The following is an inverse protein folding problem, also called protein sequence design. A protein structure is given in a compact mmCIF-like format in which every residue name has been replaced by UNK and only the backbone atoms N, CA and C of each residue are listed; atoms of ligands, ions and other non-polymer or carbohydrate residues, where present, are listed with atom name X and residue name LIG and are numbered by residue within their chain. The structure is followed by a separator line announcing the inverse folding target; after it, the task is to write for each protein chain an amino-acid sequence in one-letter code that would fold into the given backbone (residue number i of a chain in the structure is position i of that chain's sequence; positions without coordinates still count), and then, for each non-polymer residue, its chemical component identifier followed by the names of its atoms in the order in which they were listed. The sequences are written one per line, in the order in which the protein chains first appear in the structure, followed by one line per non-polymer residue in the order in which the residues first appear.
data_IF_966336275657
#
_entry.id   IF_966336275657
#
_cell.length_a   1.000
_cell.length_b   1.000
_cell.length_c   1.000
_cell.angle_alpha   90.00
_cell.angle_beta   90.00
_cell.angle_gamma   90.00
#
_symmetry.space_group_name_H-M   'P 1'
#
loop_
_entity.id
_entity.type
_entity.pdbx_description
1 polymer ?
#
# COMPACT_ATOMS: atom_id res chain seq x y z
N UNK A 1 12.87 4.65 20.15
CA UNK A 1 13.65 5.60 21.43
C UNK A 1 15.16 6.23 20.96
N UNK A 2 15.35 7.38 20.35
CA UNK A 2 16.69 7.95 20.82
C UNK A 2 17.37 8.18 21.72
N UNK A 3 18.05 7.99 22.48
CA UNK A 3 18.60 8.47 23.71
C UNK A 3 20.32 8.79 23.37
N UNK A 4 20.32 10.12 23.52
CA UNK A 4 21.46 10.45 23.03
C UNK A 4 22.66 10.35 24.46
N UNK A 5 23.69 9.57 23.79
CA UNK A 5 24.94 8.99 24.86
C UNK A 5 25.79 9.90 25.28
N UNK A 6 25.47 11.26 24.24
CA UNK A 6 27.22 11.90 24.53
C UNK A 6 26.31 13.07 25.48
N UNK A 7 26.93 13.01 26.75
CA UNK A 7 26.65 13.97 27.60
C UNK A 7 27.53 15.58 27.56
N UNK A 8 26.66 16.31 27.36
CA UNK A 8 26.97 18.10 27.03
C UNK A 8 27.34 18.48 25.48
N UNK A 9 27.74 17.57 24.60
CA UNK A 9 27.95 17.25 23.32
C UNK A 9 26.82 17.85 21.89
N UNK A 10 26.61 18.45 21.40
CA UNK A 10 25.37 18.91 20.25
C UNK A 10 26.35 17.83 19.18
N UNK A 11 25.96 16.68 18.60
CA UNK A 11 26.04 15.65 17.35
C UNK A 11 24.98 16.19 16.09
N UNK A 12 25.71 16.97 15.60
CA UNK A 12 24.52 17.50 14.34
C UNK A 12 24.19 16.13 13.87
N UNK A 13 22.69 15.53 13.74
CA UNK A 13 22.36 14.99 13.04
C UNK A 13 22.38 14.82 11.72
N UNK A 14 23.13 14.48 10.76
CA UNK A 14 23.65 15.20 9.25
C UNK A 14 23.47 13.55 8.61
N UNK A 15 24.11 12.54 9.08
CA UNK A 15 24.20 11.06 8.79
C UNK A 15 23.34 10.50 9.80
N UNK A 16 22.05 10.24 9.96
CA UNK A 16 21.22 9.46 10.68
C UNK A 16 21.37 8.15 10.94
N UNK A 17 21.61 7.34 9.28
CA UNK A 17 22.52 6.32 9.27
C UNK A 17 23.37 6.14 9.80
N UNK A 18 24.49 6.96 9.79
CA UNK A 18 25.66 5.89 10.50
C UNK A 18 25.67 6.35 11.76
N UNK A 19 25.21 7.03 12.53
CA UNK A 19 24.93 7.01 14.00
C UNK A 19 24.33 5.89 14.35
N UNK A 20 22.55 5.60 13.59
CA UNK A 20 22.39 4.33 14.01
C UNK A 20 22.83 2.88 13.75
N UNK A 21 23.76 2.79 12.52
CA UNK A 21 24.59 1.62 12.19
C UNK A 21 25.86 1.83 12.16
N UNK A 22 26.53 2.08 13.26
CA UNK A 22 28.61 2.34 12.99
C UNK A 22 28.97 1.14 12.77
N UNK A 23 27.85 0.09 12.62
CA UNK A 23 28.90 -1.75 12.42
C UNK A 23 29.05 -1.19 10.87
N UNK A 24 27.53 -0.70 10.32
CA UNK A 24 27.87 -0.94 8.66
C UNK A 24 28.71 0.64 8.06
N UNK A 25 28.19 1.62 8.87
CA UNK A 25 28.63 2.76 8.48
C UNK A 25 30.07 2.89 9.36
N UNK A 26 31.30 2.42 9.91
CA UNK A 26 32.55 3.00 10.69
C UNK A 26 32.91 3.90 10.04
N UNK A 27 33.47 4.38 8.86
CA UNK A 27 34.46 5.24 8.20
C UNK A 27 34.35 6.79 8.38
N UNK A 28 34.37 6.88 9.48
CA UNK A 28 34.02 8.88 9.86
C UNK A 28 35.16 9.83 9.21
N UNK A 29 34.77 10.71 8.74
CA UNK A 29 35.73 11.71 7.92
C UNK A 29 35.99 13.15 8.79
N UNK A 30 36.70 13.14 9.73
CA UNK A 30 36.35 14.05 10.41
C UNK A 30 37.21 15.45 9.74
N UNK A 31 37.83 15.78 9.02
CA UNK A 31 38.09 16.54 8.01
C UNK A 31 37.02 17.42 7.60
N UNK A 32 35.89 16.50 7.21
CA UNK A 32 35.27 16.95 6.54
C UNK A 32 33.63 16.50 7.09
N UNK A 33 33.77 16.27 7.76
CA UNK A 33 32.61 15.68 8.90
C UNK A 33 32.19 14.91 8.02
N UNK A 34 32.17 13.96 7.44
CA UNK A 34 30.96 13.02 6.74
C UNK A 34 31.42 11.79 6.52
N UNK A 35 30.56 11.06 6.91
CA UNK A 35 30.21 9.37 6.72
C UNK A 35 30.28 8.65 5.27
N UNK A 36 31.31 8.37 5.24
CA UNK A 36 31.42 7.40 3.66
C UNK A 36 30.29 6.67 3.56
N UNK A 37 29.46 6.88 2.54
CA UNK A 37 28.51 5.17 2.38
C UNK A 37 26.75 6.05 2.91
N UNK A 38 27.03 6.71 4.11
CA UNK A 38 25.80 7.11 4.86
C UNK A 38 24.98 8.45 4.10
N UNK A 39 23.81 7.99 3.73
CA UNK A 39 23.07 9.37 3.23
C UNK A 39 22.78 10.30 4.28
N UNK A 40 22.68 11.58 3.41
CA UNK A 40 23.26 12.69 4.62
C UNK A 40 21.54 13.47 4.70
N UNK A 41 21.36 13.69 5.91
CA UNK A 41 19.80 13.75 5.88
C UNK A 41 18.84 15.04 4.87
N UNK A 42 20.06 15.73 4.50
CA UNK A 42 19.51 17.04 3.32
C UNK A 42 18.80 15.68 2.30
N UNK A 43 19.33 14.22 1.66
CA UNK A 43 19.01 13.49 0.89
C UNK A 43 17.39 13.01 1.40
N UNK A 44 17.00 13.24 2.21
CA UNK A 44 15.96 12.36 2.86
C UNK A 44 14.10 13.69 2.68
N UNK A 45 14.79 14.38 1.81
CA UNK A 45 13.63 15.20 1.62
C UNK A 45 12.69 14.75 0.28
N UNK A 46 11.59 14.98 -0.33
CA UNK A 46 11.19 14.72 -1.65
C UNK A 46 11.93 14.64 -2.43
N UNK A 47 11.34 13.73 -3.82
CA UNK A 47 12.33 13.50 -4.51
C UNK A 47 11.81 14.59 -5.77
N UNK A 48 10.99 15.57 -5.50
CA UNK A 48 11.06 16.77 -6.27
C UNK A 48 11.96 17.72 -5.79
N UNK A 49 12.17 17.85 -4.95
CA UNK A 49 13.52 18.81 -4.35
C UNK A 49 15.13 18.38 -4.38
N UNK A 50 14.85 17.05 -4.17
CA UNK A 50 16.06 16.51 -4.39
C UNK A 50 16.89 16.21 -6.18
N UNK A 51 15.80 15.95 -7.19
CA UNK A 51 16.04 16.24 -8.47
C UNK A 51 16.20 17.62 -9.30
N UNK A 52 15.48 18.51 -8.78
CA UNK A 52 16.04 20.20 -9.20
C UNK A 52 17.37 20.36 -8.71
N UNK A 53 18.15 19.42 -7.36
CA UNK A 53 19.39 19.51 -7.42
C UNK A 53 20.71 18.81 -8.34
N UNK A 54 19.22 17.87 -8.73
CA UNK A 54 20.16 16.87 -9.83
C UNK A 54 20.36 15.54 -8.73
N UNK A 55 19.99 15.01 -7.92
CA UNK A 55 20.32 14.35 -6.68
C UNK A 55 19.52 13.57 -7.29
N UNK A 56 20.02 11.92 -7.04
CA UNK A 56 18.25 10.89 -6.70
C UNK A 56 17.88 10.73 -5.30
N UNK A 57 16.57 10.56 -5.29
CA UNK A 57 15.64 10.34 -4.11
C UNK A 57 15.96 9.33 -3.32
N UNK A 58 15.44 9.70 -1.88
CA UNK A 58 15.71 8.66 -0.82
C UNK A 58 15.63 6.63 -1.58
N UNK A 59 14.29 6.95 -2.22
CA UNK A 59 13.98 5.55 -2.76
C UNK A 59 14.48 4.73 -3.65
N UNK A 60 15.38 5.68 -4.83
CA UNK A 60 16.51 5.26 -5.85
C UNK A 60 17.55 4.71 -4.52
N UNK A 61 18.10 5.25 -3.91
CA UNK A 61 19.19 4.93 -2.88
C UNK A 61 19.43 3.66 -2.35
N UNK A 62 18.10 3.83 -1.70
CA UNK A 62 17.37 2.18 -0.87
C UNK A 62 17.48 1.52 -1.83
N UNK A 63 16.94 1.55 -3.16
CA UNK A 63 16.16 0.25 -3.59
C UNK A 63 18.26 -0.17 -4.33
N UNK A 64 18.74 0.94 -4.91
CA UNK A 64 20.02 0.15 -5.12
C UNK A 64 20.73 -0.55 -4.69
N UNK A 65 20.72 -0.07 -3.26
CA UNK A 65 21.56 -0.65 -2.09
C UNK A 65 21.00 -2.10 -1.80
N UNK A 66 19.66 -2.23 -1.20
CA UNK A 66 19.14 -3.61 -1.27
C UNK A 66 19.34 -4.67 -2.57
N UNK A 67 18.93 -3.69 -3.11
CA UNK A 67 19.16 -4.91 -4.85
C UNK A 67 20.59 -5.43 -4.98
N UNK A 68 21.68 -4.59 -4.57
CA UNK A 68 22.71 -5.16 -4.72
C UNK A 68 23.17 -5.70 -3.37
N UNK A 69 23.19 -6.86 -3.66
CA UNK A 69 23.52 -8.37 -2.86
C UNK A 69 25.04 -8.49 -2.56
N UNK A 70 25.98 -7.11 -3.07
CA UNK A 70 27.81 -7.21 -2.29
C UNK A 70 27.75 -6.44 -1.36
N UNK A 71 26.71 -5.20 -0.90
CA UNK A 71 27.03 -4.21 -0.14
C UNK A 71 26.53 -5.19 1.48
N UNK A 72 26.83 -4.69 2.65
CA UNK A 72 26.55 -4.93 3.44
C UNK A 72 25.34 -4.53 3.82
N UNK A 73 24.76 -3.56 3.14
CA UNK A 73 23.44 -3.08 3.39
C UNK A 73 22.07 -3.58 2.91
N UNK A 74 22.23 -4.54 2.17
CA UNK A 74 21.54 -5.60 1.64
C UNK A 74 21.39 -6.60 2.35
N UNK A 75 22.78 -7.18 3.30
CA UNK A 75 22.92 -7.81 4.51
C UNK A 75 22.09 -7.75 6.30
N UNK A 76 22.08 -6.93 5.91
CA UNK A 76 22.38 -6.09 7.80
C UNK A 76 20.52 -6.18 7.69
N UNK A 77 19.46 -7.08 8.47
CA UNK A 77 18.19 -7.18 8.45
C UNK A 77 17.75 -5.66 9.42
N UNK A 78 18.71 -5.26 10.18
CA UNK A 78 18.39 -3.48 11.27
C UNK A 78 18.38 -2.59 10.30
N UNK A 79 19.43 -2.59 9.09
CA UNK A 79 19.01 -1.71 8.28
C UNK A 79 18.67 -1.55 7.09
N UNK A 80 17.71 -2.90 6.53
CA UNK A 80 16.19 -2.98 6.03
C UNK A 80 15.32 -2.63 6.46
N UNK A 81 15.58 -2.74 7.93
CA UNK A 81 14.27 -2.72 8.77
C UNK A 81 14.26 -0.96 8.75
N UNK A 82 14.93 -0.27 9.09
CA UNK A 82 15.59 0.98 8.64
C UNK A 82 15.08 1.83 7.56
N UNK A 83 15.25 1.19 6.35
CA UNK A 83 15.00 1.81 5.26
C UNK A 83 13.72 1.78 5.30
N UNK A 84 12.55 0.30 5.14
CA UNK A 84 11.44 -0.04 5.09
C UNK A 84 10.44 1.43 6.57
N UNK A 85 10.77 1.57 7.26
CA UNK A 85 10.52 2.77 7.91
C UNK A 85 10.81 4.15 7.19
N UNK A 86 11.66 4.91 6.30
CA UNK A 86 12.31 5.70 6.66
C UNK A 86 11.35 5.84 4.75
N UNK A 87 11.54 4.89 3.89
CA UNK A 87 10.51 4.75 3.06
C UNK A 87 8.90 4.93 3.13
N UNK A 88 8.51 4.51 4.15
CA UNK A 88 6.89 4.33 4.46
C UNK A 88 6.92 5.83 4.84
N UNK A 89 7.68 6.05 5.95
CA UNK A 89 6.77 7.69 6.39
C UNK A 89 7.11 9.11 5.59
N UNK A 90 8.11 8.63 4.54
CA UNK A 90 8.30 9.61 3.15
C UNK A 90 6.75 9.24 2.34
N UNK A 91 6.98 8.49 2.28
CA UNK A 91 5.21 8.09 1.49
C UNK A 91 3.78 8.15 2.72
N UNK A 92 3.99 8.51 3.58
CA UNK A 92 2.89 9.23 4.62
C UNK A 92 2.90 10.62 5.05
N UNK A 93 3.85 11.27 4.16
CA UNK A 93 4.05 12.70 4.32
C UNK A 93 2.53 13.13 3.99
N UNK A 94 2.02 12.78 2.84
CA UNK A 94 0.80 13.47 2.88
C UNK A 94 -0.46 12.47 3.46
N UNK A 95 -0.34 11.60 4.02
CA UNK A 95 -1.57 10.91 3.99
C UNK A 95 -1.37 10.49 6.00
N UNK A 96 -3.06 10.36 6.68
CA UNK A 96 -2.95 9.93 7.85
C UNK A 96 -1.93 8.46 8.21
N UNK A 97 -1.26 8.08 8.72
CA UNK A 97 -0.47 6.82 8.69
C UNK A 97 -1.53 5.88 9.64
N UNK A 98 -3.04 6.15 10.41
CA UNK A 98 -4.29 5.61 10.38
C UNK A 98 -4.88 4.80 9.17
N UNK A 99 -4.86 5.10 8.08
CA UNK A 99 -5.15 4.75 6.84
C UNK A 99 -4.33 3.47 6.49
N UNK A 100 -3.00 3.66 6.63
CA UNK A 100 -2.44 2.67 6.30
C UNK A 100 -2.06 1.34 7.19
N UNK A 101 -2.39 2.09 8.25
CA UNK A 101 -2.04 0.88 9.47
C UNK A 101 -3.58 -0.11 9.24
N UNK A 102 -4.69 1.00 9.24
CA UNK A 102 -6.09 0.25 9.10
C UNK A 102 -6.28 -0.73 8.08
N UNK A 103 -5.83 -0.33 6.74
CA UNK A 103 -5.72 -0.95 5.26
C UNK A 103 -5.04 -2.10 5.07
N UNK A 104 -3.61 -1.88 5.62
CA UNK A 104 -2.40 -2.81 5.66
C UNK A 104 -1.83 -2.41 4.03
N UNK A 105 -0.47 -3.08 4.27
CA UNK A 105 0.41 -2.97 3.28
C UNK A 105 -0.16 -3.56 1.97
N UNK A 106 0.04 -3.35 0.83
CA UNK A 106 -0.18 -3.52 -0.48
C UNK A 106 0.93 -4.17 -1.27
N UNK A 107 0.74 -5.51 -1.86
CA UNK A 107 2.38 -5.17 -3.23
C UNK A 107 1.34 -4.68 -4.42
N UNK A 108 2.10 -3.63 -4.85
CA UNK A 108 1.56 -3.01 -6.23
C UNK A 108 2.52 -3.54 -7.49
N UNK A 109 1.80 -4.07 -8.65
CA UNK A 109 1.94 -4.45 -9.41
C UNK A 109 3.01 -3.21 -10.56
N UNK A 110 4.65 -4.03 -10.93
CA UNK A 110 5.39 -2.68 -10.93
C UNK A 110 5.35 -1.47 -11.67
N UNK A 111 6.07 -0.47 -11.15
CA UNK A 111 6.15 0.85 -11.67
C UNK A 111 5.57 2.07 -11.30
N UNK A 112 6.93 2.01 -10.04
CA UNK A 112 7.40 3.46 -9.23
C UNK A 112 6.92 4.71 -10.01
N UNK A 113 7.34 4.68 -11.18
CA UNK A 113 7.43 6.04 -12.48
C UNK A 113 5.89 6.58 -12.59
N UNK A 114 4.85 5.69 -12.31
CA UNK A 114 3.79 6.15 -12.24
C UNK A 114 3.20 5.96 -11.14
N UNK A 115 3.43 6.45 -9.90
CA UNK A 115 3.17 7.22 -8.86
C UNK A 115 2.75 8.76 -8.76
N UNK A 116 1.36 8.69 -9.87
CA UNK A 116 0.46 9.98 -9.39
C UNK A 116 -0.87 9.12 -8.19
N UNK A 117 0.00 9.45 -6.90
CA UNK A 117 -0.43 9.32 -5.72
C UNK A 117 -2.02 9.33 -5.42
N UNK A 118 -2.35 10.38 -6.58
CA UNK A 118 -3.52 10.81 -6.27
C UNK A 118 -5.08 10.37 -6.50
N UNK A 119 -5.04 9.31 -7.54
CA UNK A 119 -5.86 8.93 -8.18
C UNK A 119 -6.76 7.58 -8.70
N UNK A 120 -6.05 6.38 -8.23
CA UNK A 120 -7.28 5.36 -8.71
C UNK A 120 -7.42 4.18 -7.38
N UNK A 121 -6.30 4.07 -6.75
CA UNK A 121 -6.17 2.63 -5.81
C UNK A 121 -6.02 2.68 -4.41
N UNK A 122 -6.30 4.13 -4.47
CA UNK A 122 -6.33 4.77 -2.99
C UNK A 122 -7.50 4.89 -2.13
N UNK A 123 -8.33 4.67 -2.98
CA UNK A 123 -10.23 4.59 -2.44
C UNK A 123 -10.29 3.13 -3.09
N UNK A 124 -10.20 2.47 -2.08
CA UNK A 124 -11.19 1.21 -2.07
C UNK A 124 -12.72 1.66 -2.27
N UNK A 125 -13.18 1.63 -3.44
CA UNK A 125 -14.80 2.28 -3.57
C UNK A 125 -15.42 2.16 -2.60
N UNK A 126 -15.46 0.37 -2.33
CA UNK A 126 -16.13 0.04 -1.35
C UNK A 126 -16.26 0.81 0.28
N UNK A 127 -15.15 1.82 0.64
CA UNK A 127 -15.58 2.68 1.80
C UNK A 127 -16.50 3.75 1.39
N UNK A 128 -17.21 4.19 -0.05
CA UNK A 128 -18.44 4.70 -0.14
C UNK A 128 -19.08 3.89 0.50
N UNK A 129 -19.76 4.75 1.74
CA UNK A 129 -20.84 3.90 3.17
C UNK A 129 -21.80 3.43 2.46
N UNK A 130 -22.40 3.81 1.35
CA UNK A 130 -23.53 4.26 0.64
C UNK A 130 -24.21 3.58 -0.28
N UNK A 131 -23.77 1.80 -0.64
CA UNK A 131 -24.38 1.20 -1.75
C UNK A 131 -25.88 0.71 -2.08
N UNK A 132 -26.33 1.38 -1.04
CA UNK A 132 -28.04 1.08 -0.37
C UNK A 132 -28.16 2.18 -1.37
N UNK A 133 -27.70 3.77 -1.28
CA UNK A 133 -27.89 5.15 -1.73
C UNK A 133 -27.77 5.13 -3.04
N UNK A 134 -26.43 4.47 -3.37
CA UNK A 134 -26.12 4.46 -4.83
C UNK A 134 -26.89 3.15 -6.07
N UNK A 135 -27.46 2.22 -5.42
CA UNK A 135 -28.03 1.40 -5.76
C UNK A 135 -29.89 1.70 -6.28
N UNK A 136 -30.01 2.70 -5.02
CA UNK A 136 -31.10 3.76 -5.20
C UNK A 136 -31.14 5.17 -6.39
N UNK A 137 -30.08 5.59 -6.40
CA UNK A 137 -29.85 6.70 -7.52
C UNK A 137 -29.70 5.82 -8.86
N UNK A 138 -29.06 4.91 -8.78
CA UNK A 138 -28.92 4.27 -10.18
C UNK A 138 -29.94 3.42 -10.60
N UNK A 139 -31.13 2.96 -9.59
CA UNK A 139 -32.39 2.66 -10.01
C UNK A 139 -33.24 4.25 -10.22
N UNK A 140 -32.93 4.45 -10.27
CA UNK A 140 -34.10 5.86 -10.05
C UNK A 140 -33.06 6.71 -11.50
N UNK A 141 -31.86 6.85 -11.64
CA UNK A 141 -31.11 7.37 -13.26
C UNK A 141 -31.73 6.37 -14.55
N UNK A 142 -31.92 5.28 -14.12
CA UNK A 142 -32.48 3.89 -14.97
C UNK A 142 -33.94 4.28 -15.38
N UNK A 143 -34.60 4.53 -14.79
CA UNK A 143 -36.24 4.74 -14.36
C UNK A 143 -36.34 6.12 -15.27
N UNK A 144 -35.38 6.85 -15.38
CA UNK A 144 -35.79 8.40 -16.24
C UNK A 144 -35.09 8.44 -17.69
N UNK A 145 -34.17 7.32 -18.37
CA UNK A 145 -33.85 6.91 -19.48
C UNK A 145 -34.85 6.22 -20.44
N UNK A 146 -35.93 6.37 -20.90
CA UNK A 146 -36.69 5.86 -21.67
C UNK A 146 -35.33 5.36 -23.45
N UNK A 147 -35.48 4.28 -23.14
CA UNK A 147 -34.10 4.08 -24.28
C UNK A 147 -33.18 3.89 -24.39
N UNK A 148 -32.03 2.77 -24.70
CA UNK A 148 -32.89 1.34 -24.61
C UNK A 148 -33.06 0.89 -23.32
N UNK A 149 -34.12 0.05 -22.78
CA UNK A 149 -34.41 -0.87 -21.92
C UNK A 149 -33.52 -1.31 -20.93
N UNK A 150 -33.30 -1.17 -19.89
CA UNK A 150 -32.13 -2.40 -19.09
C UNK A 150 -32.60 -3.49 -19.33
N UNK A 151 -32.00 -4.01 -19.81
CA UNK A 151 -31.89 -5.87 -20.01
C UNK A 151 -31.48 -7.05 -18.86
N UNK A 152 -30.27 -6.31 -18.38
CA UNK A 152 -29.71 -7.08 -17.06
C UNK A 152 -29.50 -6.10 -15.71
N UNK A 153 -29.87 -6.35 -14.91
CA UNK A 153 -29.94 -6.12 -13.05
C UNK A 153 -28.86 -7.09 -12.28
N UNK A 154 -27.62 -6.74 -12.71
CA UNK A 154 -27.03 -7.78 -11.88
C UNK A 154 -26.83 -7.54 -10.71
N UNK A 155 -26.83 -8.00 -9.74
CA UNK A 155 -25.99 -8.03 -7.78
C UNK A 155 -24.85 -8.79 -7.33
N UNK A 156 -23.91 -9.03 -7.30
CA UNK A 156 -22.88 -10.05 -7.09
C UNK A 156 -22.36 -10.00 -5.65
N UNK A 157 -22.67 -10.42 -5.15
CA UNK A 157 -22.08 -11.15 -3.76
C UNK A 157 -21.30 -12.14 -3.59
N UNK A 158 -20.30 -11.93 -2.46
CA UNK A 158 -19.39 -12.62 -2.43
C UNK A 158 -19.55 -14.26 -1.49
N UNK A 159 -19.09 -14.88 -2.22
CA UNK A 159 -19.13 -16.26 -2.05
C UNK A 159 -17.80 -16.69 -0.84
N UNK A 160 -17.75 -16.92 0.06
CA UNK A 160 -16.64 -16.80 0.97
C UNK A 160 -15.78 -18.37 0.38
N UNK A 161 -16.58 -19.32 0.00
CA UNK A 161 -15.88 -20.53 -0.25
C UNK A 161 -14.84 -20.87 -1.52
N UNK A 162 -15.73 -19.99 -2.42
CA UNK A 162 -15.32 -19.90 -3.70
C UNK A 162 -14.76 -19.02 -4.68
N UNK A 163 -14.84 -17.49 -3.99
CA UNK A 163 -14.34 -16.79 -4.33
C UNK A 163 -13.11 -16.47 -4.44
N UNK A 164 -12.28 -16.51 -5.49
CA UNK A 164 -10.90 -15.98 -5.86
C UNK A 164 -10.24 -15.41 -4.60
N UNK A 165 -9.17 -15.34 -4.45
CA UNK A 165 -8.75 -14.62 -3.26
C UNK A 165 -9.26 -14.95 -1.86
N UNK A 166 -10.80 -14.62 -1.71
CA UNK A 166 -11.00 -14.89 -0.32
C UNK A 166 -11.02 -16.57 0.22
N UNK A 167 -11.37 -17.12 -0.72
CA UNK A 167 -11.04 -18.71 -0.27
C UNK A 167 -9.74 -18.74 0.58
N UNK A 168 -9.01 -18.28 -0.54
CA UNK A 168 -7.57 -18.82 0.63
C UNK A 168 -7.10 -18.06 1.70
N UNK A 169 -7.97 -17.14 2.32
CA UNK A 169 -7.40 -16.43 2.96
C UNK A 169 -8.81 -16.97 4.39
N UNK A 170 -10.08 -17.27 4.25
CA UNK A 170 -10.90 -18.35 4.64
C UNK A 170 -10.08 -19.58 5.55
N UNK A 171 -10.08 -20.24 4.26
CA UNK A 171 -9.00 -21.44 4.34
C UNK A 171 -7.89 -21.47 5.64
N UNK A 172 -6.96 -20.50 5.67
CA UNK A 172 -5.98 -20.13 6.65
C UNK A 172 -7.16 -19.89 7.74
N UNK A 173 -7.62 -18.93 8.15
CA UNK A 173 -8.12 -18.45 9.07
C UNK A 173 -8.84 -19.81 9.56
N UNK A 174 -9.75 -20.50 9.28
CA UNK A 174 -10.38 -22.14 9.38
C UNK A 174 -8.89 -22.72 9.80
N UNK A 175 -7.95 -22.80 9.46
CA UNK A 175 -6.71 -23.91 10.03
C UNK A 175 -6.38 -23.10 11.38
N UNK A 176 -6.34 -21.99 11.71
CA UNK A 176 -5.36 -21.00 12.88
C UNK A 176 -6.75 -20.88 13.96
N UNK A 177 -7.83 -21.55 13.39
CA UNK A 177 -8.92 -21.26 14.52
C UNK A 177 -8.76 -22.54 15.77
N UNK A 178 -8.54 -21.96 16.96
CA UNK A 178 -8.66 -22.46 18.14
C UNK A 178 -10.11 -22.85 18.41
N UNK A 179 -9.98 -23.74 19.38
CA UNK A 179 -11.94 -24.95 19.43
C UNK A 179 -12.07 -23.90 21.16
N UNK A 180 -13.24 -23.23 21.07
CA UNK A 180 -13.43 -22.87 21.97
C UNK A 180 -13.04 -21.16 22.73
N UNK A 181 -12.68 -20.52 21.55
CA UNK A 181 -12.32 -19.07 21.07
C UNK A 181 -13.09 -18.11 20.36
N UNK A 182 -14.42 -18.47 20.25
CA UNK A 182 -15.04 -18.01 19.17
C UNK A 182 -15.14 -16.17 19.10
N UNK A 183 -14.91 -15.35 19.79
CA UNK A 183 -14.74 -13.97 19.63
C UNK A 183 -12.74 -13.83 19.53
N UNK A 184 -12.36 -14.14 19.81
CA UNK A 184 -10.74 -13.99 19.08
C UNK A 184 -10.76 -14.47 18.06
N UNK A 185 -11.53 -15.29 17.28
CA UNK A 185 -11.81 -15.47 15.93
C UNK A 185 -12.45 -14.34 15.05
N UNK A 186 -13.87 -13.78 15.96
CA UNK A 186 -14.17 -12.60 15.45
C UNK A 186 -13.42 -11.47 14.98
N UNK A 187 -12.59 -11.53 15.98
CA UNK A 187 -11.49 -10.32 16.39
C UNK A 187 -10.79 -10.51 15.59
N UNK A 188 -9.74 -11.89 14.76
CA UNK A 188 -9.30 -12.14 13.71
C UNK A 188 -9.90 -11.38 12.64
N UNK A 189 -11.13 -12.50 12.60
CA UNK A 189 -11.49 -11.69 10.95
C UNK A 189 -12.18 -10.68 10.85
N UNK A 190 -12.08 -9.81 11.93
CA UNK A 190 -12.26 -8.17 11.37
C UNK A 190 -11.03 -7.71 11.35
N UNK A 191 -10.20 -8.22 12.09
CA UNK A 191 -8.60 -7.66 11.26
C UNK A 191 -8.63 -8.06 10.12
N UNK A 192 -8.76 -8.95 9.57
CA UNK A 192 -8.38 -9.88 8.26
C UNK A 192 -9.81 -8.76 6.91
N UNK A 193 -10.30 -8.14 7.71
CA UNK A 193 -11.52 -7.52 6.82
C UNK A 193 -11.37 -6.67 5.61
N UNK A 194 -10.26 -5.94 5.39
CA UNK A 194 -10.00 -5.67 4.52
C UNK A 194 -8.47 -5.90 3.54
N UNK A 195 -7.74 -6.66 3.88
CA UNK A 195 -7.63 -7.50 2.41
C UNK A 195 -8.14 -8.52 2.06
N UNK A 196 -9.92 -8.86 2.79
CA UNK A 196 -10.96 -9.36 2.06
C UNK A 196 -11.35 -8.68 1.37
N UNK A 197 -11.48 -7.37 1.80
CA UNK A 197 -12.52 -6.45 0.73
C UNK A 197 -11.96 -6.17 -0.11
N UNK A 198 -10.30 -5.69 0.08
CA UNK A 198 -9.75 -5.66 -1.19
C UNK A 198 -9.79 -7.11 -2.30
N UNK A 199 -9.66 -8.04 -1.90
CA UNK A 199 -9.48 -9.60 -2.79
C UNK A 199 -10.99 -9.34 -3.07
N UNK A 200 -12.36 -8.95 -2.97
CA UNK A 200 -13.41 -8.38 -3.01
C UNK A 200 -13.74 -8.42 -4.37
N UNK A 201 -12.87 -6.94 -3.94
CA UNK A 201 -13.03 -5.90 -4.92
C UNK A 201 -12.50 -5.71 -6.40
N UNK A 202 -10.85 -6.63 -6.53
CA UNK A 202 -10.47 -6.92 -7.42
C UNK A 202 -11.05 -8.12 -8.26
N UNK A 203 -11.67 -9.22 -7.54
CA UNK A 203 -12.28 -10.14 -8.34
C UNK A 203 -13.41 -9.62 -8.90
N UNK A 204 -14.47 -8.81 -8.53
CA UNK A 204 -15.64 -8.58 -8.93
C UNK A 204 -15.39 -6.94 -10.24
N UNK A 205 -14.17 -6.29 -9.70
CA UNK A 205 -13.75 -5.36 -11.29
C UNK A 205 -13.08 -5.97 -12.28
N UNK A 206 -12.29 -7.63 -11.95
CA UNK A 206 -12.02 -8.04 -13.12
C UNK A 206 -13.28 -9.26 -13.88
N UNK A 207 -14.41 -9.49 -12.72
CA UNK A 207 -15.74 -9.79 -13.91
C UNK A 207 -16.20 -8.83 -14.56
N UNK A 208 -16.41 -7.49 -14.06
CA UNK A 208 -16.98 -6.53 -14.72
C UNK A 208 -16.30 -6.06 -15.88
N UNK A 209 -14.97 -6.19 -15.87
CA UNK A 209 -13.99 -5.83 -17.06
C UNK A 209 -14.16 -6.94 -17.79
N UNK A 210 -14.69 -8.05 -17.47
CA UNK A 210 -14.82 -9.22 -18.84
C UNK A 210 -15.95 -9.23 -19.58
N UNK A 211 -17.16 -8.90 -18.35
CA UNK A 211 -18.27 -8.13 -19.04
C UNK A 211 -18.13 -7.14 -20.20
N UNK A 212 -17.57 -6.00 -20.21
CA UNK A 212 -16.83 -4.69 -20.60
C UNK A 212 -16.70 -5.25 -21.80
N UNK A 213 -16.01 -6.14 -22.23
CA UNK A 213 -15.06 -7.18 -23.41
C UNK A 213 -16.44 -7.82 -23.72
N UNK A 214 -17.24 -7.76 -23.67
CA UNK A 214 -18.64 -8.59 -24.27
C UNK A 214 -18.16 -10.45 -24.44
N UNK A 215 -17.20 -10.91 -23.48
CA UNK A 215 -16.63 -12.30 -23.59
C UNK A 215 -17.78 -13.27 -23.11
N UNK A 216 -18.39 -12.48 -22.79
CA UNK A 216 -19.74 -13.48 -21.39
C UNK A 216 -21.02 -13.26 -22.12
N UNK A 217 -21.37 -11.90 -22.42
CA UNK A 217 -22.31 -11.62 -22.24
C UNK A 217 -22.94 -11.00 -23.81
N UNK A 218 -21.85 -10.75 -24.61
CA UNK A 218 -21.99 -10.50 -26.40
C UNK A 218 -21.77 -9.06 -26.31
N UNK A 219 -21.78 -8.07 -27.22
CA UNK A 219 -22.25 -6.81 -27.85
C UNK A 219 -22.72 -5.70 -26.26
N UNK A 220 -22.19 -5.74 -25.26
CA UNK A 220 -22.54 -4.27 -24.56
C UNK A 220 -22.29 -3.09 -25.18
N UNK A 221 -24.18 -2.82 -25.33
CA UNK A 221 -24.22 -1.04 -25.75
C UNK A 221 -23.87 -0.18 -24.90
N UNK A 222 -24.46 -0.40 -23.60
CA UNK A 222 -24.76 0.55 -22.51
C UNK A 222 -24.35 -0.48 -21.23
N UNK A 223 -23.27 0.42 -20.52
CA UNK A 223 -22.83 -0.59 -19.34
C UNK A 223 -22.58 0.34 -17.93
N UNK A 224 -22.74 0.18 -16.83
CA UNK A 224 -23.17 1.28 -15.24
C UNK A 224 -22.90 0.19 -14.29
N UNK A 225 -21.85 0.37 -13.85
CA UNK A 225 -21.03 -0.22 -12.68
C UNK A 225 -20.67 0.30 -11.90
N UNK A 226 -21.50 0.66 -10.66
CA UNK A 226 -20.39 0.98 -9.12
C UNK A 226 -20.36 0.18 -8.17
N UNK A 227 -19.47 0.51 -7.00
CA UNK A 227 -19.61 -0.54 -5.82
C UNK A 227 -19.82 -0.04 -4.62
#
# INVERSE_FOLDING_TARGET
NLVARARGNCVPLLYPEAELFPSTFWHYNAKDLSTTGALPTVLYDEEKATKEYGFAGVLQHVTSRVKDGTLMTSIDPRLIQYYFDVVTNLLLRHSHAKIILHRGYSVLPRGLAQFNMRNMERQLRFEQTESRRTVMELAADLGETDEPAVTYFLTLTANQRECPGLKRIFTELEAHRKVGKEEEYRAVVQAAMNPMLRAWERTGRRTMELIEKGEVLGVVEKIWWRW
#
